data_IF_648357884918
#
_entry.id   IF_648357884918
#
_cell.length_a   1.000
_cell.length_b   1.000
_cell.length_c   1.000
_cell.angle_alpha   90.00
_cell.angle_beta   90.00
_cell.angle_gamma   90.00
#
_symmetry.space_group_name_H-M   'P 1'
#
loop_
_entity.id
_entity.type
_entity.pdbx_description
1 polymer ?
#
# COMPACT_ATOMS: atom_id res chain seq x y z
N UNK A 1 9.60 8.42 -11.71
CA UNK A 1 11.11 8.44 -11.18
C UNK A 1 10.94 9.35 -9.85
N UNK A 2 9.44 8.73 -8.83
CA UNK A 2 9.33 9.15 -7.66
C UNK A 2 9.01 8.03 -6.27
N UNK A 3 8.76 6.96 -7.25
CA UNK A 3 8.41 5.71 -6.01
C UNK A 3 9.78 4.86 -5.59
N UNK A 4 11.16 5.29 -5.90
CA UNK A 4 12.06 4.42 -5.96
C UNK A 4 12.63 4.78 -3.76
N UNK A 5 12.08 5.91 -3.33
CA UNK A 5 12.22 5.68 -1.93
C UNK A 5 11.07 4.65 -1.51
N UNK A 6 10.19 4.10 -1.65
CA UNK A 6 9.55 2.85 -1.22
C UNK A 6 10.01 1.81 -0.62
N UNK A 7 11.28 1.88 -2.02
CA UNK A 7 11.83 0.62 -1.56
C UNK A 7 13.59 0.64 -1.56
N UNK A 8 13.60 1.75 -1.17
CA UNK A 8 15.15 2.05 -0.15
C UNK A 8 14.92 1.29 0.78
N UNK A 9 16.01 0.68 1.38
CA UNK A 9 16.55 -0.77 2.08
C UNK A 9 16.25 0.38 3.17
N UNK A 10 15.79 1.66 3.66
CA UNK A 10 15.85 1.68 5.11
C UNK A 10 14.32 1.88 5.68
N UNK A 11 14.03 1.54 6.68
CA UNK A 11 12.45 1.33 6.93
C UNK A 11 11.95 2.74 7.14
N UNK A 12 10.43 3.34 6.49
CA UNK A 12 10.57 4.35 6.64
C UNK A 12 10.85 5.16 7.89
N UNK A 13 11.20 6.56 7.48
CA UNK A 13 11.34 7.53 8.83
C UNK A 13 10.49 7.83 9.84
N UNK A 14 8.71 7.05 9.55
CA UNK A 14 8.22 7.44 10.42
C UNK A 14 7.80 6.12 11.03
N UNK A 15 8.22 4.42 10.71
CA UNK A 15 8.06 3.48 11.35
C UNK A 15 9.24 3.67 12.41
N UNK A 16 10.21 4.42 12.47
CA UNK A 16 11.53 4.74 13.56
C UNK A 16 11.08 5.68 14.31
N UNK A 17 9.85 6.23 14.50
CA UNK A 17 9.37 7.00 15.74
C UNK A 17 8.56 6.20 16.69
N UNK A 18 9.56 6.75 17.62
CA UNK A 18 9.32 6.03 19.45
C UNK A 18 8.13 6.25 19.88
N UNK A 19 7.06 5.59 20.05
CA UNK A 19 5.61 5.16 20.87
C UNK A 19 5.13 5.25 22.13
N UNK A 20 4.47 5.43 22.78
CA UNK A 20 4.28 4.93 24.60
C UNK A 20 4.91 4.18 24.68
N UNK A 21 4.91 2.97 24.30
CA UNK A 21 5.35 1.80 24.93
C UNK A 21 6.42 0.92 23.68
N UNK A 22 7.32 1.82 23.20
CA UNK A 22 8.00 1.46 22.25
C UNK A 22 8.89 0.12 22.62
N UNK A 23 9.12 0.00 23.85
CA UNK A 23 9.99 -1.11 24.39
C UNK A 23 9.22 -2.43 24.48
N UNK A 24 8.21 -2.52 24.28
CA UNK A 24 7.41 -3.72 23.54
C UNK A 24 6.84 -4.17 22.44
N UNK A 25 5.81 -2.95 22.05
CA UNK A 25 5.10 -2.81 21.40
C UNK A 25 5.54 -2.28 19.97
N UNK A 26 6.30 -3.15 18.70
CA UNK A 26 7.08 -2.92 17.74
C UNK A 26 6.00 -1.93 16.62
N UNK A 27 4.43 -2.20 16.93
CA UNK A 27 3.69 -1.36 15.83
C UNK A 27 2.62 -1.88 16.16
N UNK A 28 1.15 -0.64 15.90
CA UNK A 28 -0.19 -0.77 15.79
C UNK A 28 -0.35 -0.69 14.25
N UNK A 29 -1.56 -1.61 13.85
CA UNK A 29 -2.07 -1.55 12.41
C UNK A 29 -3.80 -1.61 12.99
N UNK A 30 -4.18 -0.37 11.88
CA UNK A 30 -5.80 -0.82 11.49
C UNK A 30 -6.15 -0.58 10.14
N UNK A 31 -7.47 -1.47 10.21
CA UNK A 31 -7.40 -2.08 8.57
C UNK A 31 -9.06 -1.71 8.53
N UNK A 32 -9.44 -0.88 7.45
CA UNK A 32 -10.60 -1.18 6.92
C UNK A 32 -11.08 -1.30 5.72
N UNK A 33 -11.84 -2.50 6.01
CA UNK A 33 -12.20 -3.41 4.59
C UNK A 33 -13.89 -2.85 4.11
N UNK A 34 -13.53 -2.03 2.86
CA UNK A 34 -14.92 -1.74 2.27
C UNK A 34 -15.15 -2.21 0.81
N UNK A 35 -16.32 -2.04 0.66
CA UNK A 35 -16.79 -2.57 -0.39
C UNK A 35 -17.61 -1.02 -1.59
N UNK A 36 -17.75 -1.01 -2.59
CA UNK A 36 -18.25 -0.55 -3.69
C UNK A 36 -19.56 -0.57 -4.16
N UNK A 37 -20.49 -0.06 -3.59
CA UNK A 37 -22.10 0.22 -4.02
C UNK A 37 -22.34 -0.12 -5.59
N UNK A 38 -23.25 -1.34 -5.53
CA UNK A 38 -23.19 -1.68 -7.00
C UNK A 38 -22.11 -2.19 -7.95
N UNK A 39 -20.69 -2.75 -7.18
CA UNK A 39 -20.04 -3.72 -7.51
C UNK A 39 -20.02 -5.20 -7.43
N UNK A 40 -20.50 -5.75 -7.93
CA UNK A 40 -19.84 -7.09 -7.44
C UNK A 40 -18.46 -7.60 -7.28
N UNK A 41 -18.16 -8.61 -6.53
CA UNK A 41 -16.73 -9.38 -6.62
C UNK A 41 -16.49 -10.00 -7.60
N UNK A 42 -17.42 -10.88 -8.51
CA UNK A 42 -16.63 -11.18 -9.54
C UNK A 42 -16.90 -10.30 -10.89
N UNK A 43 -15.99 -10.26 -11.01
CA UNK A 43 -15.74 -9.54 -12.59
C UNK A 43 -15.57 -8.15 -12.43
N UNK A 44 -15.71 -7.07 -12.01
CA UNK A 44 -15.66 -5.89 -12.19
C UNK A 44 -14.06 -5.19 -11.40
N UNK A 45 -13.32 -5.66 -11.32
CA UNK A 45 -12.03 -5.29 -11.17
C UNK A 45 -11.27 -4.35 -11.88
N UNK A 46 -11.14 -4.48 -13.38
CA UNK A 46 -10.43 -3.76 -13.71
C UNK A 46 -11.38 -2.07 -13.64
N UNK A 47 -12.43 -2.13 -14.20
CA UNK A 47 -13.32 -0.57 -14.39
C UNK A 47 -13.70 -0.03 -12.77
N UNK A 48 -13.28 -0.85 -11.88
CA UNK A 48 -13.03 -0.29 -10.48
C UNK A 48 -11.61 -0.20 -10.24
N UNK A 49 -11.17 -0.48 -10.92
CA UNK A 49 -9.27 0.08 -10.89
C UNK A 49 -8.86 1.01 -11.17
N UNK A 50 -9.66 1.49 -12.22
CA UNK A 50 -9.69 2.59 -13.32
C UNK A 50 -10.47 3.68 -12.49
N UNK A 51 -11.47 3.57 -12.06
CA UNK A 51 -12.48 4.39 -11.33
C UNK A 51 -11.51 5.23 -10.34
N UNK A 52 -10.88 4.20 -9.65
CA UNK A 52 -9.68 4.44 -8.03
C UNK A 52 -8.64 5.40 -8.77
N UNK A 53 -8.04 4.63 -9.89
CA UNK A 53 -7.08 5.76 -10.68
C UNK A 53 -7.67 6.93 -10.57
N UNK A 54 -8.65 7.24 -11.38
CA UNK A 54 -8.98 8.87 -11.53
C UNK A 54 -9.14 9.73 -10.45
N UNK A 55 -9.20 8.80 -9.16
CA UNK A 55 -9.77 9.87 -8.01
C UNK A 55 -8.35 10.07 -7.57
N UNK A 56 -7.75 8.77 -7.20
CA UNK A 56 -6.25 8.81 -6.68
C UNK A 56 -5.02 8.78 -7.17
N UNK A 57 -4.95 8.65 -8.94
CA UNK A 57 -3.62 8.23 -9.53
C UNK A 57 -3.19 10.02 -10.18
N UNK A 58 -3.12 10.25 -9.54
CA UNK A 58 -2.53 11.74 -9.73
C UNK A 58 -2.24 12.72 -8.65
N UNK A 59 -2.41 12.18 -7.19
CA UNK A 59 -2.18 12.52 -6.24
C UNK A 59 -0.20 12.60 -5.53
N UNK A 60 0.36 13.79 -5.80
CA UNK A 60 1.65 13.03 -5.65
C UNK A 60 2.39 12.89 -4.20
N UNK A 61 1.19 13.12 -3.13
CA UNK A 61 1.84 12.53 -1.54
C UNK A 61 1.36 11.07 -1.30
N UNK A 62 0.72 10.67 -2.00
CA UNK A 62 -0.07 9.35 -2.31
C UNK A 62 0.08 8.58 -3.65
N UNK A 63 1.15 7.82 -4.10
CA UNK A 63 2.05 7.23 -5.01
C UNK A 63 0.76 6.22 -5.64
N UNK A 64 0.47 5.95 -6.54
CA UNK A 64 -0.49 4.98 -7.01
C UNK A 64 0.18 3.17 -7.76
N UNK A 65 0.47 2.21 -7.05
CA UNK A 65 1.23 1.53 -7.71
C UNK A 65 0.02 0.40 -8.11
N UNK A 66 0.50 0.10 -9.45
CA UNK A 66 -0.34 -0.99 -10.00
C UNK A 66 0.74 -2.30 -9.60
N UNK A 67 -0.17 -3.13 -9.18
CA UNK A 67 0.48 -4.40 -8.97
C UNK A 67 1.24 -5.05 -10.70
N UNK A 68 1.03 -5.01 -11.63
CA UNK A 68 1.11 -5.58 -12.48
C UNK A 68 2.65 -5.15 -13.58
N UNK A 69 3.37 -3.85 -12.89
CA UNK A 69 4.08 -2.98 -13.16
C UNK A 69 4.83 -3.45 -11.80
N UNK A 70 5.09 -4.42 -10.89
CA UNK A 70 5.92 -4.25 -9.66
C UNK A 70 6.56 -5.97 -9.97
N UNK A 71 7.77 -5.58 -9.88
CA UNK A 71 8.48 -6.78 -9.98
C UNK A 71 8.43 -7.97 -8.99
N UNK A 72 8.69 -8.94 -8.74
CA UNK A 72 9.03 -10.00 -7.70
C UNK A 72 9.33 -9.50 -6.31
N UNK A 73 10.55 -9.11 -6.61
CA UNK A 73 11.40 -8.77 -5.38
C UNK A 73 10.75 -7.30 -4.77
N UNK A 74 10.52 -6.23 -5.55
CA UNK A 74 9.39 -4.92 -5.19
C UNK A 74 8.29 -5.61 -4.72
N UNK A 75 7.19 -6.29 -4.84
CA UNK A 75 6.83 -7.23 -4.30
C UNK A 75 7.00 -7.62 -3.08
N UNK A 76 7.92 -8.39 -3.02
CA UNK A 76 8.39 -8.98 -2.02
C UNK A 76 9.07 -8.23 -0.78
N UNK A 77 9.56 -6.71 -1.34
CA UNK A 77 9.49 -6.32 -0.50
C UNK A 77 8.45 -4.89 0.19
N UNK A 78 7.59 -4.87 -0.63
CA UNK A 78 6.19 -4.32 0.08
C UNK A 78 5.69 -5.01 1.27
N UNK A 79 5.40 -6.65 0.84
CA UNK A 79 4.84 -7.19 1.54
C UNK A 79 5.75 -7.42 3.22
N UNK A 80 6.94 -7.61 3.07
CA UNK A 80 8.18 -7.17 4.41
C UNK A 80 7.80 -6.44 4.47
N UNK A 81 7.79 -5.03 4.83
CA UNK A 81 7.00 -3.99 5.37
C UNK A 81 5.94 -3.64 5.63
N UNK A 82 5.32 -5.10 5.51
CA UNK A 82 3.69 -5.06 5.92
C UNK A 82 2.80 -4.03 5.23
N UNK A 83 3.47 -3.42 4.00
CA UNK A 83 2.43 -2.23 3.45
C UNK A 83 1.53 -3.01 2.63
N UNK A 84 1.43 -3.87 2.31
CA UNK A 84 0.56 -5.03 1.37
C UNK A 84 0.06 -6.32 2.09
N UNK A 85 -0.68 -7.08 1.60
CA UNK A 85 -1.15 -8.66 1.99
C UNK A 85 0.29 -9.27 0.87
N UNK A 86 0.13 -10.51 2.02
CA UNK A 86 0.83 -11.29 1.21
C UNK A 86 -0.66 -12.13 -0.19
N UNK A 87 -1.14 -11.86 -0.04
CA UNK A 87 -2.53 -12.77 -0.53
C UNK A 87 -3.13 -11.34 -1.45
#
# INVERSE_FOLDING_TARGET
MRNERLFEPVLSSWLEKVGPESDVVISSRVRLARNFKGWNFSGAGLELLERVREVFGNDEDFPFLEMGDLSLLERGMLVERHLISQR
#
